data_IF_249621485806
#
_entry.id   IF_249621485806
#
_cell.length_a   1.000
_cell.length_b   1.000
_cell.length_c   1.000
_cell.angle_alpha   90.00
_cell.angle_beta   90.00
_cell.angle_gamma   90.00
#
_symmetry.space_group_name_H-M   'P 1'
#
loop_
_entity.id
_entity.type
_entity.pdbx_description
1 polymer ?
#
# COMPACT_ATOMS: atom_id res chain seq x y z
N UNK A 1 14.52 0.78 9.09
CA UNK A 1 13.30 1.33 8.60
C UNK A 1 12.26 1.31 9.43
N UNK A 2 11.68 -0.09 9.67
CA UNK A 2 10.82 -0.53 10.14
C UNK A 2 10.89 0.05 11.87
N UNK A 3 11.58 -0.08 12.73
CA UNK A 3 12.10 0.22 13.51
C UNK A 3 11.86 1.88 14.22
N UNK A 4 12.54 2.15 12.92
CA UNK A 4 12.59 3.70 13.05
C UNK A 4 11.62 4.70 13.13
N UNK A 5 10.44 4.18 11.88
CA UNK A 5 9.13 4.56 12.08
C UNK A 5 8.49 4.74 13.15
N UNK A 6 8.43 3.25 13.92
CA UNK A 6 7.74 2.28 15.30
C UNK A 6 8.28 3.32 16.64
N UNK A 7 9.36 4.30 16.12
CA UNK A 7 9.74 5.12 17.36
C UNK A 7 9.54 5.94 17.38
N UNK A 8 8.56 6.88 16.65
CA UNK A 8 8.39 7.95 16.05
C UNK A 8 8.81 8.60 15.23
N UNK A 9 9.87 8.59 14.30
CA UNK A 9 10.49 8.59 12.98
C UNK A 9 9.57 8.41 11.87
N UNK A 10 8.51 9.13 11.45
CA UNK A 10 7.55 9.36 10.82
C UNK A 10 7.85 10.00 9.48
N UNK A 11 7.08 9.63 8.71
CA UNK A 11 7.83 10.06 7.15
C UNK A 11 8.55 9.56 6.54
N UNK A 12 8.90 8.26 6.34
CA UNK A 12 9.74 7.15 5.48
C UNK A 12 8.95 6.82 4.39
N UNK A 13 9.60 6.86 3.21
CA UNK A 13 9.34 5.90 2.19
C UNK A 13 10.40 5.04 1.65
N UNK A 14 10.04 3.48 1.17
CA UNK A 14 10.82 2.41 0.87
C UNK A 14 10.03 2.16 -0.84
N UNK A 15 11.23 0.71 -0.95
CA UNK A 15 11.01 0.64 -2.14
C UNK A 15 11.18 -0.92 -2.06
N UNK A 16 10.22 -1.79 -2.79
CA UNK A 16 10.43 -3.42 -2.71
C UNK A 16 10.08 -3.75 -4.24
N UNK A 17 10.40 -5.17 -4.54
CA UNK A 17 10.00 -5.77 -5.30
C UNK A 17 9.01 -6.81 -5.11
N UNK A 18 7.59 -6.76 -5.70
CA UNK A 18 6.25 -7.25 -5.47
C UNK A 18 5.61 -7.33 -7.23
N UNK A 19 4.33 -8.39 -6.37
CA UNK A 19 3.86 -8.69 -7.26
C UNK A 19 2.14 -8.28 -7.44
N UNK A 20 2.19 -7.50 -6.11
CA UNK A 20 0.90 -7.06 -5.54
C UNK A 20 0.87 -6.22 -3.53
N UNK A 21 0.22 -6.02 -3.65
CA UNK A 21 0.68 -4.96 -2.73
C UNK A 21 0.49 -6.30 -1.40
N UNK A 22 -0.60 -7.17 -1.04
CA UNK A 22 -0.40 -8.55 -0.32
C UNK A 22 0.96 -8.82 -0.54
N UNK A 23 1.44 -9.12 -1.56
CA UNK A 23 2.47 -9.75 -1.84
C UNK A 23 3.93 -9.11 -1.10
N UNK A 24 4.00 -7.60 -1.20
CA UNK A 24 4.94 -6.41 -0.62
C UNK A 24 4.65 -6.61 0.95
N UNK A 25 3.86 -7.18 1.53
CA UNK A 25 3.64 -7.03 3.35
C UNK A 25 4.04 -8.45 3.02
N UNK A 26 3.91 -9.43 2.91
CA UNK A 26 4.63 -10.96 2.81
C UNK A 26 5.93 -10.82 2.85
N UNK A 27 6.63 -10.59 1.78
CA UNK A 27 7.86 -10.27 1.67
C UNK A 27 8.30 -9.20 2.92
N UNK A 28 7.91 -8.53 3.02
CA UNK A 28 8.38 -7.49 4.56
C UNK A 28 8.90 -7.98 5.49
N UNK A 29 7.09 -9.30 5.80
CA UNK A 29 7.55 -10.16 6.74
C UNK A 29 8.14 -11.36 6.48
N UNK A 30 9.15 -11.77 5.80
CA UNK A 30 9.58 -12.50 5.73
C UNK A 30 11.34 -12.00 5.46
N UNK A 31 11.27 -10.97 5.33
CA UNK A 31 12.83 -10.09 5.31
C UNK A 31 12.93 -9.81 6.61
N UNK A 32 12.02 -9.58 7.42
CA UNK A 32 12.32 -9.34 9.14
C UNK A 32 12.81 -10.67 9.54
N UNK A 33 11.91 -11.90 9.36
CA UNK A 33 12.03 -13.03 10.24
C UNK A 33 13.43 -13.25 9.09
N UNK A 34 14.45 -13.15 8.40
CA UNK A 34 15.53 -13.35 7.59
C UNK A 34 16.67 -12.92 8.34
N UNK A 35 16.31 -11.07 9.23
CA UNK A 35 17.18 -10.58 9.76
C UNK A 35 17.63 -11.26 11.05
N UNK A 36 17.20 -12.65 11.69
CA UNK A 36 17.79 -12.84 12.76
C UNK A 36 16.90 -12.28 13.81
N UNK A 37 15.54 -11.39 13.74
CA UNK A 37 14.84 -11.19 14.28
C UNK A 37 14.29 -12.20 15.32
N UNK A 38 14.36 -13.12 16.43
CA UNK A 38 13.81 -13.71 17.48
C UNK A 38 12.52 -13.70 17.57
N UNK A 39 11.67 -12.83 16.71
CA UNK A 39 10.51 -12.29 16.96
C UNK A 39 9.24 -13.46 16.76
N UNK A 40 8.32 -13.39 17.42
CA UNK A 40 7.60 -14.70 16.75
C UNK A 40 6.73 -13.80 15.57
N UNK A 41 6.21 -14.45 14.70
CA UNK A 41 5.72 -14.39 13.39
C UNK A 41 4.62 -13.11 13.84
N UNK A 42 3.72 -13.07 14.63
CA UNK A 42 2.59 -12.76 14.95
C UNK A 42 3.52 -10.75 15.73
N UNK A 43 3.98 -10.88 15.95
CA UNK A 43 4.96 -9.31 16.54
C UNK A 43 5.30 -8.80 15.50
N UNK A 44 6.10 -9.54 14.34
CA UNK A 44 6.75 -9.20 13.14
C UNK A 44 5.16 -8.37 12.53
N UNK A 45 4.31 -9.24 12.14
CA UNK A 45 2.91 -8.54 11.46
C UNK A 45 2.59 -7.38 12.11
N UNK A 46 2.22 -7.07 13.57
CA UNK A 46 2.24 -5.98 14.45
C UNK A 46 2.93 -4.54 14.23
N UNK A 47 4.74 -4.97 14.19
CA UNK A 47 5.66 -4.13 13.51
C UNK A 47 4.85 -3.80 12.22
N UNK A 48 4.76 -4.16 11.27
CA UNK A 48 4.70 -3.91 10.23
C UNK A 48 3.32 -3.25 10.08
N UNK A 49 2.35 -3.53 10.18
CA UNK A 49 1.15 -3.39 10.68
C UNK A 49 1.26 -1.88 11.01
N UNK A 50 1.80 -1.50 11.99
CA UNK A 50 2.03 0.12 12.83
C UNK A 50 3.09 0.76 12.03
N UNK A 51 3.84 0.03 11.10
CA UNK A 51 4.97 0.83 10.46
C UNK A 51 4.56 1.76 8.88
N UNK A 52 3.61 0.97 8.29
CA UNK A 52 3.47 0.78 7.08
C UNK A 52 2.05 1.64 6.72
N UNK A 53 1.66 2.31 6.36
CA UNK A 53 0.32 2.90 6.02
C UNK A 53 -0.30 3.13 5.05
N UNK A 54 0.75 3.19 3.92
CA UNK A 54 0.09 3.22 2.51
C UNK A 54 0.71 2.00 1.98
N UNK A 55 0.52 1.27 0.80
CA UNK A 55 1.58 0.84 -0.39
C UNK A 55 0.89 1.08 -1.27
N UNK A 56 1.77 1.46 -2.35
CA UNK A 56 1.47 2.03 -3.78
C UNK A 56 1.64 0.60 -4.64
N UNK A 57 1.15 0.11 -5.35
CA UNK A 57 2.08 -1.17 -6.57
C UNK A 57 2.22 0.01 -8.18
N UNK A 58 3.20 -0.44 -8.72
CA UNK A 58 3.36 0.14 -10.12
C UNK A 58 4.05 -1.47 -10.41
N UNK A 59 3.25 -0.99 -11.66
CA UNK A 59 3.18 -2.23 -12.66
C UNK A 59 3.99 -2.08 -13.70
N UNK A 60 4.82 -2.96 -14.30
CA UNK A 60 4.99 -2.57 -16.08
C UNK A 60 3.87 -3.16 -16.88
N UNK A 61 3.16 -2.38 -17.84
CA UNK A 61 1.90 -3.28 -18.74
C UNK A 61 2.30 -3.89 -19.56
N UNK A 62 1.27 -4.48 -20.54
CA UNK A 62 1.82 -5.72 -21.66
C UNK A 62 2.41 -4.31 -22.86
N UNK A 63 2.06 -3.20 -22.42
CA UNK A 63 2.65 -2.59 -23.55
C UNK A 63 4.27 -1.40 -23.27
N UNK A 64 3.99 -2.15 -22.29
CA UNK A 64 5.80 -1.76 -21.49
C UNK A 64 5.70 -0.62 -20.29
N UNK A 65 4.81 0.29 -20.71
CA UNK A 65 4.69 1.47 -19.79
C UNK A 65 4.52 0.59 -18.75
N UNK A 66 4.90 1.78 -17.82
CA UNK A 66 4.92 1.45 -15.95
C UNK A 66 3.49 2.40 -15.74
N UNK A 67 2.61 1.98 -15.11
CA UNK A 67 1.91 2.59 -13.98
C UNK A 67 1.05 2.22 -12.75
N UNK A 68 1.08 3.09 -12.07
CA UNK A 68 0.36 2.63 -10.51
C UNK A 68 -0.84 1.95 -10.78
N UNK A 69 -0.56 0.99 -10.61
CA UNK A 69 -2.04 -0.04 -10.87
C UNK A 69 -3.27 -0.34 -9.37
N UNK A 70 -2.51 0.04 -8.75
CA UNK A 70 -3.25 0.16 -7.16
C UNK A 70 -2.50 1.10 -5.75
N UNK A 71 -3.30 1.38 -4.96
CA UNK A 71 -3.48 2.06 -3.96
C UNK A 71 -4.14 1.39 -3.13
N UNK A 72 -3.33 1.50 -1.76
CA UNK A 72 -4.07 0.37 -0.76
C UNK A 72 -3.68 1.42 0.66
N UNK A 73 -4.98 0.88 1.81
CA UNK A 73 -4.35 1.26 3.00
C UNK A 73 -4.24 -0.09 3.90
N UNK A 74 -3.44 0.18 4.86
CA UNK A 74 -2.99 -0.74 5.83
C UNK A 74 -4.27 -0.19 6.88
N UNK A 75 -5.25 -1.02 6.80
CA UNK A 75 -6.03 -0.92 7.82
C UNK A 75 -6.36 -1.63 9.09
N UNK A 76 -5.29 -2.26 9.53
CA UNK A 76 -4.97 -2.97 10.74
C UNK A 76 -5.16 -4.75 10.58
N UNK A 77 -5.48 -5.91 11.45
CA UNK A 77 -5.06 -7.37 11.03
C UNK A 77 -6.00 -7.44 11.09
N UNK A 78 -6.44 -8.51 10.23
CA UNK A 78 -8.07 -9.58 10.16
C UNK A 78 -7.65 -11.00 10.27
N UNK A 79 -7.97 -11.73 10.54
CA UNK A 79 -7.65 -13.30 11.38
C UNK A 79 -6.78 -13.51 11.52
N UNK A 80 -5.65 -12.94 12.34
CA UNK A 80 -3.98 -12.51 12.20
C UNK A 80 -3.04 -12.16 11.20
N UNK A 81 -3.96 -11.54 9.89
CA UNK A 81 -2.94 -11.13 8.78
C UNK A 81 -3.10 -9.54 8.64
N UNK A 82 -2.62 -9.13 8.26
CA UNK A 82 -2.86 -7.46 7.95
C UNK A 82 -3.34 -7.35 6.90
N UNK A 83 -3.91 -6.63 7.43
CA UNK A 83 -6.02 -6.09 6.27
C UNK A 83 -5.12 -4.81 5.54
N UNK A 84 -5.19 -4.76 4.40
CA UNK A 84 -5.56 -3.72 3.37
C UNK A 84 -6.70 -3.43 2.61
N UNK A 85 -6.84 -1.92 2.66
CA UNK A 85 -8.35 -1.87 2.10
C UNK A 85 -7.45 -0.62 0.76
N UNK A 86 -7.97 -1.12 -0.71
CA UNK A 86 -7.94 -0.52 -1.74
C UNK A 86 -8.82 0.82 -1.62
N UNK A 87 -8.03 1.78 -2.09
CA UNK A 87 -8.25 3.33 -2.00
C UNK A 87 -8.23 3.67 -4.06
N UNK A 88 -7.63 2.92 -4.39
CA UNK A 88 -7.01 3.52 -6.08
C UNK A 88 -6.89 1.99 -7.16
N UNK A 89 -7.28 1.59 -8.26
CA UNK A 89 -7.14 1.13 -8.77
C UNK A 89 -7.21 1.06 -10.59
N UNK A 90 -6.17 0.85 -11.15
CA UNK A 90 -6.32 0.60 -12.64
C UNK A 90 -7.36 -0.65 -13.23
N UNK A 91 -7.93 -0.70 -13.76
CA UNK A 91 -8.84 -1.58 -13.81
C UNK A 91 -8.52 -1.70 -15.69
N UNK A 92 -7.84 -2.35 -16.73
CA UNK A 92 -7.71 -2.85 -17.44
C UNK A 92 -9.04 -2.92 -18.14
N UNK A 93 -9.23 -2.49 -19.77
CA UNK A 93 -9.95 -2.86 -20.44
C UNK A 93 -9.94 -3.41 -21.99
N UNK A 94 -9.14 -3.72 -22.01
CA UNK A 94 -8.17 -3.95 -23.44
C UNK A 94 -7.14 -3.31 -24.21
N UNK A 95 -6.96 -3.79 -25.35
CA UNK A 95 -6.02 -2.95 -26.29
C UNK A 95 -6.17 -2.04 -27.02
N UNK A 96 -5.44 -0.80 -26.88
CA UNK A 96 -5.84 0.44 -28.12
C UNK A 96 -5.59 -0.29 -29.97
N UNK A 97 -5.95 0.28 -30.85
CA UNK A 97 -5.67 0.02 -31.76
C UNK A 97 -4.08 -0.21 -31.93
N UNK A 98 -3.23 1.00 -31.64
CA UNK A 98 -1.77 1.21 -31.41
C UNK A 98 -1.15 0.04 -30.34
N UNK A 99 -1.68 -0.45 -29.76
CA UNK A 99 -1.39 -1.69 -28.90
C UNK A 99 -1.08 -1.38 -27.54
N UNK A 100 -1.47 0.17 -27.50
CA UNK A 100 -1.17 0.04 -25.66
C UNK A 100 -2.50 -0.28 -25.12
N UNK A 101 -1.74 -0.38 -23.84
CA UNK A 101 -3.12 -1.25 -23.11
C UNK A 101 -4.32 0.42 -22.67
N UNK A 102 -5.41 -0.42 -22.85
CA UNK A 102 -6.46 0.57 -22.25
C UNK A 102 -7.09 0.51 -20.78
N UNK A 103 -7.13 1.45 -20.34
CA UNK A 103 -8.15 1.22 -18.87
C UNK A 103 -8.95 2.43 -18.04
N UNK A 104 -9.03 2.27 -16.75
CA UNK A 104 -9.59 3.20 -16.23
C UNK A 104 -9.28 3.78 -14.55
N UNK A 105 -8.87 4.48 -14.01
CA UNK A 105 -8.64 4.83 -12.37
C UNK A 105 -9.95 4.41 -12.13
N UNK A 106 -9.88 3.99 -10.94
CA UNK A 106 -10.84 3.64 -10.14
C UNK A 106 -11.06 4.13 -8.60
N UNK A 107 -11.91 4.99 -8.62
CA UNK A 107 -11.48 5.61 -6.14
C UNK A 107 -12.54 4.72 -5.80
N UNK A 108 -12.12 4.15 -5.19
CA UNK A 108 -13.22 3.22 -4.30
C UNK A 108 -14.10 4.60 -3.29
N UNK A 109 -15.09 4.42 -3.43
CA UNK A 109 -15.86 5.35 -2.14
C UNK A 109 -15.75 4.79 -0.28
N UNK A 110 -13.94 5.09 -0.15
CA UNK A 110 -14.07 5.35 1.37
C UNK A 110 -12.60 6.52 1.64
N UNK A 111 -13.14 6.31 2.81
CA UNK A 111 -12.36 7.26 3.11
C UNK A 111 -11.18 6.90 3.99
N UNK A 112 -9.80 6.98 3.82
CA UNK A 112 -8.54 6.08 4.47
C UNK A 112 -8.93 6.72 5.47
N UNK A 113 -8.34 6.19 7.05
CA UNK A 113 -8.35 6.47 8.10
C UNK A 113 -7.00 7.29 8.23
N UNK A 114 -6.45 7.45 7.51
CA UNK A 114 -4.78 7.92 7.26
C UNK A 114 -5.63 9.50 7.34
N UNK A 115 -6.54 10.01 6.39
CA UNK A 115 -7.02 10.87 6.43
C UNK A 115 -7.45 11.61 7.48
N UNK A 116 -7.87 11.06 9.09
CA UNK A 116 -8.13 11.83 9.96
C UNK A 116 -6.86 12.47 10.65
N UNK A 117 -6.07 11.57 10.69
CA UNK A 117 -4.22 11.78 10.92
C UNK A 117 -3.87 13.17 10.25
N UNK A 118 -4.59 13.09 9.03
CA UNK A 118 -3.61 14.41 8.46
C UNK A 118 -4.55 15.44 8.56
N UNK A 119 -6.07 15.49 8.67
CA UNK A 119 -6.78 16.86 9.27
C UNK A 119 -6.33 17.17 10.29
N UNK A 120 -5.98 16.28 11.33
CA UNK A 120 -5.61 16.83 12.63
C UNK A 120 -4.00 17.33 12.94
N UNK A 121 -3.04 17.36 11.37
CA UNK A 121 -2.42 17.91 11.25
C UNK A 121 -2.31 19.14 10.60
N UNK A 122 -3.93 19.36 10.04
CA UNK A 122 -3.44 20.64 9.34
C UNK A 122 -4.04 20.59 7.80
N UNK A 123 -4.23 18.94 7.66
CA UNK A 123 -3.45 18.87 5.77
C UNK A 123 -5.43 18.42 5.82
N UNK A 124 -5.83 19.06 4.61
CA UNK A 124 -7.26 19.21 4.24
C UNK A 124 -6.57 18.73 2.55
N UNK A 125 -7.71 17.34 2.21
CA UNK A 125 -7.86 17.07 1.27
C UNK A 125 -9.53 17.16 0.33
N UNK A 126 -9.18 18.22 -0.19
CA UNK A 126 -10.57 18.63 -0.74
C UNK A 126 -11.25 17.92 -1.77
N UNK A 127 -12.39 17.08 -1.54
CA UNK A 127 -12.88 16.45 -3.11
C UNK A 127 -12.18 15.10 -3.83
N UNK A 128 -10.99 14.69 -2.67
CA UNK A 128 -10.65 13.37 -3.63
C UNK A 128 -11.26 12.25 -3.46
N UNK A 129 -12.11 12.58 -2.52
CA UNK A 129 -12.37 10.99 -1.88
C UNK A 129 -14.15 11.00 -1.89
N UNK A 130 -14.56 11.70 -2.91
CA UNK A 130 -15.61 12.11 -2.77
C UNK A 130 -17.12 12.22 -2.14
N UNK A 131 -16.68 12.97 -1.27
CA UNK A 131 -17.32 13.64 -0.07
C UNK A 131 -18.45 14.59 -0.97
#
# INVERSE_FOLDING_TARGET
MLQAMNTGHEGSITTLHSTSPEDAINRLETMMLMNDMELPVNAIRNYVEKAIDIVIQIDRLGDGKRKITSISEVVGMKNDKIALKEIFAFKEKGLSDQGNVRGEFVVYKYIPKLYDRMKRKGIILEDIFGE
#
